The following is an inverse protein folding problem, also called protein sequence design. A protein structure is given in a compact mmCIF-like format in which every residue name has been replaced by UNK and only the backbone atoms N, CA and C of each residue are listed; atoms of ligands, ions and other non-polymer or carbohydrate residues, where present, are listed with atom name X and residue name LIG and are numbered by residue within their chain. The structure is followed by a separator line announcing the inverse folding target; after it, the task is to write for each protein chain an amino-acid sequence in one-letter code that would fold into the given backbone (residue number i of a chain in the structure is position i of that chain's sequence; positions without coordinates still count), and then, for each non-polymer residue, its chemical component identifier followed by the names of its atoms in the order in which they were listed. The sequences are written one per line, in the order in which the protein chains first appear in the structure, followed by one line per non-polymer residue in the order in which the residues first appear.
data_IF_085068009922
#
_entry.id   IF_085068009922
#
_cell.length_a   1.000
_cell.length_b   1.000
_cell.length_c   1.000
_cell.angle_alpha   90.00
_cell.angle_beta   90.00
_cell.angle_gamma   90.00
#
_symmetry.space_group_name_H-M   'P 1'
#
loop_
_entity.id
_entity.type
_entity.pdbx_description
1 polymer ?
#
# COMPACT_ATOMS: atom_id res chain seq x y z
N UNK A 1 -10.56 0.68 -6.81
CA UNK A 1 -11.41 0.97 -4.96
C UNK A 1 -10.80 2.41 -4.80
N UNK A 2 -11.29 3.14 -4.78
CA UNK A 2 -10.49 4.02 -3.39
C UNK A 2 -10.41 3.61 -2.23
N UNK A 3 -9.59 3.93 -1.52
CA UNK A 3 -8.84 3.52 -0.12
C UNK A 3 -9.09 4.93 0.76
N UNK A 4 -9.83 4.78 1.82
CA UNK A 4 -10.32 5.81 2.85
C UNK A 4 -9.60 5.78 4.30
N UNK A 5 -8.66 6.95 4.30
CA UNK A 5 -7.96 7.03 5.71
C UNK A 5 -8.21 8.20 6.51
N UNK A 6 -8.96 8.32 7.69
CA UNK A 6 -9.53 9.03 8.33
C UNK A 6 -8.37 8.93 9.83
N UNK A 7 -8.80 10.51 10.33
CA UNK A 7 -7.78 10.66 11.86
C UNK A 7 -7.71 9.97 12.22
N UNK A 8 -8.99 9.22 12.34
CA UNK A 8 -8.88 8.26 13.78
C UNK A 8 -8.62 6.48 13.34
N UNK A 9 -7.87 6.64 12.08
CA UNK A 9 -7.81 5.57 11.83
C UNK A 9 -6.29 5.07 12.54
N UNK A 10 -6.35 3.27 12.76
CA UNK A 10 -4.89 2.68 13.02
C UNK A 10 -3.97 2.58 11.63
N UNK A 11 -3.31 3.82 12.03
CA UNK A 11 -2.19 4.14 10.97
C UNK A 11 -1.33 2.74 10.05
N UNK A 12 -0.81 2.01 11.30
CA UNK A 12 -0.16 0.97 10.73
C UNK A 12 -0.83 -0.24 10.13
N UNK A 13 -1.91 -0.86 10.54
CA UNK A 13 -2.97 -1.20 9.97
C UNK A 13 -3.36 -0.79 8.70
N UNK A 14 -3.64 0.49 8.53
CA UNK A 14 -4.27 0.95 7.40
C UNK A 14 -2.72 0.89 6.28
N UNK A 15 -1.38 0.96 6.41
CA UNK A 15 -0.13 1.19 5.88
C UNK A 15 -0.80 -0.26 5.50
N UNK A 16 -0.36 -1.77 6.45
CA UNK A 16 -0.72 -2.93 5.99
C UNK A 16 -1.82 -3.66 4.89
N UNK A 17 -2.62 -3.01 4.97
CA UNK A 17 -3.68 -2.91 4.26
C UNK A 17 -3.73 -2.29 2.90
N UNK A 18 -3.45 -1.08 2.73
CA UNK A 18 -2.84 -0.47 1.81
C UNK A 18 -1.68 -1.30 0.76
N UNK A 19 -0.95 -1.83 1.98
CA UNK A 19 0.38 -2.36 0.66
C UNK A 19 -0.16 -3.64 -0.16
N UNK A 20 -1.13 -4.26 0.81
CA UNK A 20 -1.97 -5.36 0.46
C UNK A 20 -3.04 -5.40 -1.55
N UNK A 21 -3.74 -3.82 -0.58
CA UNK A 21 -4.86 -3.65 -1.64
C UNK A 21 -4.12 -2.65 -3.13
N UNK A 22 -3.38 -2.22 -3.13
CA UNK A 22 -2.41 -1.65 -4.30
C UNK A 22 -1.48 -2.60 -5.13
N UNK A 23 -0.75 -3.34 -4.15
CA UNK A 23 0.83 -4.28 -4.30
C UNK A 23 0.67 -5.51 -4.74
N UNK A 24 -0.70 -6.08 -4.71
CA UNK A 24 -1.09 -7.86 -4.95
C UNK A 24 -0.81 -7.80 -6.62
N UNK A 25 -0.30 -8.92 -6.90
CA UNK A 25 -0.25 -9.19 -8.17
C UNK A 25 0.07 -7.67 -8.86
N UNK A 26 0.89 -6.80 -8.36
CA UNK A 26 1.75 -5.51 -8.84
C UNK A 26 0.26 -4.88 -9.41
N UNK A 27 -0.70 -4.78 -8.37
CA UNK A 27 -1.61 -3.82 -8.74
C UNK A 27 -2.38 -4.27 -9.96
N UNK A 28 -2.43 -5.50 -10.75
CA UNK A 28 -2.73 -5.74 -12.00
C UNK A 28 -4.14 -6.68 -11.69
N UNK A 29 -5.15 -5.98 -10.59
CA UNK A 29 -6.57 -7.10 -10.43
C UNK A 29 -7.67 -5.91 -10.24
N UNK A 30 -8.70 -5.91 -10.90
CA UNK A 30 -9.69 -5.21 -11.29
C UNK A 30 -10.31 -4.43 -9.86
N UNK A 31 -9.86 -5.21 -8.75
CA UNK A 31 -10.20 -4.31 -7.13
C UNK A 31 -8.81 -3.32 -6.30
N UNK A 32 -7.65 -3.58 -7.19
CA UNK A 32 -6.86 -2.97 -6.66
C UNK A 32 -7.07 -1.40 -6.15
N UNK A 33 -6.68 -1.17 -5.14
CA UNK A 33 -6.55 0.52 -5.03
C UNK A 33 -5.98 1.42 -5.53
N UNK A 34 -6.76 2.25 -6.49
CA UNK A 34 -5.77 2.96 -7.55
C UNK A 34 -5.93 4.85 -6.79
N UNK A 35 -6.49 5.04 -6.01
CA UNK A 35 -6.81 6.38 -5.39
C UNK A 35 -7.04 6.34 -3.80
N UNK A 36 -6.01 6.76 -3.49
CA UNK A 36 -6.09 6.53 -2.00
C UNK A 36 -6.40 7.91 -1.29
N UNK A 37 -7.65 8.30 -0.38
CA UNK A 37 -8.45 9.36 0.31
C UNK A 37 -7.69 9.53 1.51
N UNK A 38 -6.49 10.49 2.12
CA UNK A 38 -6.29 10.43 3.42
C UNK A 38 -6.41 11.76 3.99
N UNK A 39 -7.55 11.41 5.28
CA UNK A 39 -7.45 12.99 5.64
C UNK A 39 -6.39 14.01 6.15
N UNK A 40 -6.70 14.67 6.32
CA UNK A 40 -5.10 15.94 6.38
C UNK A 40 -4.20 15.72 7.53
N UNK A 41 -5.01 15.50 8.83
CA UNK A 41 -4.69 15.49 10.22
C UNK A 41 -3.70 14.17 10.31
N UNK A 42 -3.57 12.99 9.63
CA UNK A 42 -3.12 11.86 9.34
C UNK A 42 -2.00 11.79 7.57
N UNK A 43 -2.33 12.45 7.15
CA UNK A 43 -1.64 12.62 5.64
C UNK A 43 -0.31 12.08 5.94
N UNK A 44 0.72 12.93 6.16
CA UNK A 44 1.91 12.99 6.13
C UNK A 44 2.55 11.92 6.94
N UNK A 45 1.80 11.23 8.08
CA UNK A 45 2.44 9.97 8.79
C UNK A 45 1.87 8.55 7.90
N UNK A 46 0.66 9.13 7.28
CA UNK A 46 0.55 7.48 6.50
C UNK A 46 1.18 7.46 5.17
N UNK A 47 1.38 8.83 4.48
CA UNK A 47 2.71 8.84 3.11
C UNK A 47 3.47 8.08 3.10
N UNK A 48 4.29 8.83 4.89
CA UNK A 48 5.79 8.60 4.87
C UNK A 48 5.94 7.17 4.85
N UNK A 49 5.05 6.66 5.92
CA UNK A 49 4.89 4.97 6.31
C UNK A 49 4.80 4.13 4.82
N UNK A 50 3.59 4.57 4.45
CA UNK A 50 3.35 3.48 2.75
C UNK A 50 4.56 3.82 1.79
N UNK A 51 5.75 5.28 1.91
CA UNK A 51 6.31 5.44 0.59
C UNK A 51 7.41 3.80 1.54
N UNK A 52 7.78 4.39 2.81
CA UNK A 52 8.86 3.30 3.15
C UNK A 52 8.69 1.81 3.13
N UNK A 53 7.28 1.53 3.40
CA UNK A 53 7.04 -0.11 3.13
C UNK A 53 7.00 -0.46 1.57
N UNK A 54 6.39 0.91 0.89
CA UNK A 54 6.88 0.58 -0.87
C UNK A 54 8.11 0.01 -1.07
N UNK A 55 9.10 0.90 -0.71
CA UNK A 55 10.21 0.98 -0.87
C UNK A 55 11.02 -0.02 -0.39
N UNK A 56 10.61 -1.02 0.38
CA UNK A 56 10.46 -2.85 0.97
C UNK A 56 10.32 -3.59 0.37
N UNK A 57 9.39 -3.09 -1.05
CA UNK A 57 9.31 -4.38 -1.66
C UNK A 57 10.27 -4.89 -2.68
N UNK A 58 10.46 -6.53 -2.95
CA UNK A 58 11.29 -6.86 -3.58
C UNK A 58 10.95 -7.24 -5.15
N UNK A 59 11.26 -6.09 -6.13
CA UNK A 59 11.01 -6.77 -7.10
C UNK A 59 11.97 -7.46 -8.10
N UNK A 60 11.20 -8.40 -8.43
CA UNK A 60 12.60 -9.70 -9.25
C UNK A 60 11.69 -10.54 -10.02
N UNK A 61 12.06 -11.85 -10.94
CA UNK A 61 11.44 -12.60 -11.61
C UNK A 61 10.40 -13.14 -10.23
N UNK A 62 9.08 -13.37 -10.96
CA UNK A 62 7.85 -14.56 -9.81
C UNK A 62 8.98 -15.86 -9.87
N UNK A 63 9.67 -16.29 -10.32
CA UNK A 63 10.44 -17.57 -10.20
C UNK A 63 11.04 -17.30 -9.03
N UNK A 64 11.88 -16.07 -8.33
CA UNK A 64 12.58 -16.08 -7.24
C UNK A 64 12.19 -15.97 -5.98
N UNK A 65 13.41 -17.00 -5.63
CA UNK A 65 12.64 -16.57 -3.43
C UNK A 65 12.80 -15.35 -3.11
N UNK A 66 11.55 -14.83 -2.28
CA UNK A 66 11.06 -13.45 -1.40
C UNK A 66 10.95 -12.50 -2.67
N UNK A 67 11.10 -12.96 -3.82
CA UNK A 67 10.24 -11.76 -4.91
C UNK A 67 8.88 -11.05 -3.98
N UNK A 68 8.75 -9.93 -4.36
CA UNK A 68 6.90 -9.80 -3.98
C UNK A 68 6.14 -9.17 -5.32
N UNK A 69 7.13 -8.87 -6.42
CA UNK A 69 6.37 -7.75 -7.05
C UNK A 69 7.41 -8.25 -8.49
N UNK A 70 6.10 -9.37 -9.00
CA UNK A 70 6.93 -9.74 -10.82
C UNK A 70 6.60 -8.55 -11.59
#
# INVERSE_FOLDING_TARGET
APFLVFDDADIERAVAGAITAKYRNSGQTCVCTNRFLVQAGVYNKFVEKLAAASNGLKVGSGLDDGVQQG
#
